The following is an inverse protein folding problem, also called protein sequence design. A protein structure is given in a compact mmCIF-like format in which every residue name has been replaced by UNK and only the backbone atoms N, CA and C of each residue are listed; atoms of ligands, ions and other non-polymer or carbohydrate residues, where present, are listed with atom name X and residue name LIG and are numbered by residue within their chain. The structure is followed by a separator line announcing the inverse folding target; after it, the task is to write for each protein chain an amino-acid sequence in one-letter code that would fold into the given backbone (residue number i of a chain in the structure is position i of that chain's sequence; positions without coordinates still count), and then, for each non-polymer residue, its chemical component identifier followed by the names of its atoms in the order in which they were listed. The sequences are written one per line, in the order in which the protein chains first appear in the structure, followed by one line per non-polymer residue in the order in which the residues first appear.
data_IF_113204730989
#
_entry.id   IF_113204730989
#
_cell.length_a   1.000
_cell.length_b   1.000
_cell.length_c   1.000
_cell.angle_alpha   90.00
_cell.angle_beta   90.00
_cell.angle_gamma   90.00
#
_symmetry.space_group_name_H-M   'P 1'
#
loop_
_entity.id
_entity.type
_entity.pdbx_description
1 polymer ?
#
# COMPACT_ATOMS: atom_id res chain seq x y z
N UNK A 1 75.44 28.08 -7.22
CA UNK A 1 74.59 28.14 -8.40
C UNK A 1 74.09 26.45 -9.10
N UNK A 2 74.82 25.56 -8.31
CA UNK A 2 73.96 24.32 -8.47
C UNK A 2 72.82 24.08 -7.90
N UNK A 3 73.10 24.47 -6.73
CA UNK A 3 71.68 24.00 -5.48
C UNK A 3 70.39 24.62 -5.62
N UNK A 4 70.36 26.04 -6.93
CA UNK A 4 68.92 26.28 -7.13
C UNK A 4 68.65 25.72 -8.21
N UNK A 5 68.90 24.82 -9.32
CA UNK A 5 68.10 23.94 -9.72
C UNK A 5 67.65 22.88 -9.50
N UNK A 6 68.22 22.37 -8.50
CA UNK A 6 68.07 21.14 -7.61
C UNK A 6 66.40 21.49 -7.07
N UNK A 7 66.14 22.69 -6.00
CA UNK A 7 65.43 22.87 -5.57
C UNK A 7 64.14 23.58 -6.32
N UNK A 8 64.17 23.71 -7.96
CA UNK A 8 62.97 24.06 -8.44
C UNK A 8 62.61 23.10 -9.56
N UNK A 9 63.51 21.51 -9.88
CA UNK A 9 62.94 20.61 -10.54
C UNK A 9 61.98 19.57 -9.55
N UNK A 10 62.32 19.98 -8.04
CA UNK A 10 61.33 19.34 -6.84
C UNK A 10 59.96 19.62 -7.01
N UNK A 11 60.00 21.05 -6.78
CA UNK A 11 58.49 22.05 -7.35
C UNK A 11 58.22 21.21 -8.26
N UNK A 12 58.65 21.49 -9.56
CA UNK A 12 57.85 21.11 -10.74
C UNK A 12 57.21 19.94 -10.44
N UNK A 13 58.16 18.63 -10.11
CA UNK A 13 57.19 17.20 -9.88
C UNK A 13 56.54 17.20 -8.90
N UNK A 14 56.32 18.28 -7.98
CA UNK A 14 55.05 18.16 -6.71
C UNK A 14 54.07 18.79 -7.01
N UNK A 15 53.82 19.87 -8.08
CA UNK A 15 52.95 20.41 -8.69
C UNK A 15 52.51 19.73 -9.49
N UNK A 16 53.25 18.85 -10.68
CA UNK A 16 52.91 17.46 -11.56
C UNK A 16 51.97 16.29 -10.41
N UNK A 17 52.60 16.06 -9.27
CA UNK A 17 52.11 15.01 -9.18
C UNK A 17 50.47 15.86 -8.06
N UNK A 18 50.53 17.11 -7.60
CA UNK A 18 49.17 17.23 -7.34
C UNK A 18 48.14 17.39 -8.15
N UNK A 19 48.67 17.72 -9.76
CA UNK A 19 47.35 18.24 -10.41
C UNK A 19 46.70 16.12 -11.13
N UNK A 20 47.80 15.36 -11.18
CA UNK A 20 48.07 13.90 -11.15
C UNK A 20 46.13 13.35 -10.22
N UNK A 21 46.59 13.88 -8.99
CA UNK A 21 45.72 14.05 -7.73
C UNK A 21 44.70 14.47 -7.74
N UNK A 22 44.70 15.45 -8.53
CA UNK A 22 42.94 16.47 -8.82
C UNK A 22 42.39 15.69 -9.80
N UNK A 23 43.41 15.36 -11.14
CA UNK A 23 42.67 14.37 -11.68
C UNK A 23 41.93 13.05 -11.31
N UNK A 24 42.64 12.29 -10.56
CA UNK A 24 42.22 11.08 -10.06
C UNK A 24 40.96 11.27 -9.49
N UNK A 25 40.70 12.06 -8.01
CA UNK A 25 39.72 12.41 -8.17
C UNK A 25 38.56 12.93 -8.33
N UNK A 26 38.74 13.73 -9.32
CA UNK A 26 37.61 14.30 -10.54
C UNK A 26 36.94 12.85 -11.16
N UNK A 27 38.13 11.77 -11.38
CA UNK A 27 37.48 10.93 -11.98
C UNK A 27 36.77 9.94 -11.41
N UNK A 28 36.99 10.25 -9.74
CA UNK A 28 36.19 9.06 -8.80
C UNK A 28 34.68 9.82 -8.68
N UNK A 29 34.54 11.25 -8.68
CA UNK A 29 33.40 11.85 -8.70
C UNK A 29 32.85 11.37 -9.41
N UNK A 30 32.95 11.73 -10.50
CA UNK A 30 32.31 11.25 -12.05
C UNK A 30 31.76 10.28 -12.17
N UNK A 31 32.91 9.17 -11.71
CA UNK A 31 32.17 7.81 -11.81
C UNK A 31 30.92 7.64 -10.46
N UNK A 32 31.26 8.21 -9.59
CA UNK A 32 30.42 8.31 -8.53
C UNK A 32 28.91 8.72 -8.48
N UNK A 33 28.88 9.83 -9.52
CA UNK A 33 28.10 10.51 -9.92
C UNK A 33 27.79 9.88 -11.40
N UNK A 34 28.06 8.85 -12.09
CA UNK A 34 27.58 7.80 -12.51
C UNK A 34 26.67 6.97 -12.11
N UNK A 35 26.91 6.66 -11.02
CA UNK A 35 26.48 5.25 -10.38
C UNK A 35 25.24 5.58 -9.68
N UNK A 36 25.27 6.92 -9.62
CA UNK A 36 23.84 7.74 -8.72
C UNK A 36 23.40 7.76 -9.88
N UNK A 37 23.69 8.55 -10.74
CA UNK A 37 22.23 8.68 -12.06
C UNK A 37 22.02 7.19 -12.28
N UNK A 38 22.48 6.51 -12.35
CA UNK A 38 22.11 4.51 -12.55
C UNK A 38 21.11 3.99 -11.65
N UNK A 39 21.48 4.94 -10.16
CA UNK A 39 20.65 4.19 -9.17
C UNK A 39 19.38 5.01 -9.17
N UNK A 40 19.17 6.22 -9.48
CA UNK A 40 18.22 7.22 -9.74
C UNK A 40 17.31 6.41 -10.72
N UNK A 41 17.63 5.84 -11.92
CA UNK A 41 17.29 5.72 -13.06
C UNK A 41 16.47 4.31 -12.80
N UNK A 42 17.05 3.26 -11.77
CA UNK A 42 16.46 2.17 -11.42
C UNK A 42 15.45 2.05 -10.73
N UNK A 43 15.14 3.42 -10.06
CA UNK A 43 14.36 4.13 -9.58
C UNK A 43 12.73 4.63 -10.32
N UNK A 44 12.95 4.90 -11.17
CA UNK A 44 12.22 5.51 -12.38
C UNK A 44 11.58 3.75 -12.36
N UNK A 45 10.08 3.47 -12.05
CA UNK A 45 10.03 2.27 -11.75
C UNK A 45 8.42 1.82 -12.84
N UNK A 46 8.96 1.03 -13.85
CA UNK A 46 7.86 0.29 -14.69
C UNK A 46 5.96 0.13 -14.01
N UNK A 47 6.02 0.20 -12.79
CA UNK A 47 5.11 0.46 -12.43
C UNK A 47 4.13 1.79 -12.25
N UNK A 48 4.54 2.94 -12.28
CA UNK A 48 4.10 4.20 -12.56
C UNK A 48 3.12 3.85 -13.34
N UNK A 49 3.25 3.61 -14.87
CA UNK A 49 2.90 3.63 -15.78
C UNK A 49 1.73 2.74 -16.04
N UNK A 50 2.09 1.20 -15.06
CA UNK A 50 0.76 0.65 -15.35
C UNK A 50 -0.11 0.89 -14.28
N UNK A 51 0.10 1.95 -13.19
CA UNK A 51 -1.10 2.52 -12.29
C UNK A 51 -1.40 3.39 -12.76
N UNK A 52 -0.80 4.26 -14.00
CA UNK A 52 -1.50 5.19 -14.40
C UNK A 52 -2.59 4.53 -15.86
N UNK A 53 -2.27 3.28 -16.65
CA UNK A 53 -2.63 2.55 -17.33
C UNK A 53 -3.75 1.75 -16.69
N UNK A 54 -3.78 1.06 -15.17
CA UNK A 54 -4.77 0.75 -14.69
C UNK A 54 -5.69 1.95 -14.18
N UNK A 55 -5.53 2.89 -13.32
CA UNK A 55 -6.51 4.25 -13.50
C UNK A 55 -7.22 4.74 -14.23
N UNK A 56 -6.85 4.20 -15.73
CA UNK A 56 -7.34 5.12 -16.80
C UNK A 56 -8.57 3.92 -17.37
N UNK A 57 -7.82 2.63 -17.08
CA UNK A 57 -8.62 1.90 -17.62
C UNK A 57 -10.11 1.29 -16.46
N UNK A 58 -9.99 1.55 -15.24
CA UNK A 58 -10.66 1.87 -14.01
C UNK A 58 -11.86 2.96 -14.48
N UNK A 59 -11.46 4.12 -14.55
CA UNK A 59 -12.24 5.58 -14.94
C UNK A 59 -12.84 4.80 -16.39
N UNK A 60 -12.26 4.65 -17.66
CA UNK A 60 -12.90 4.04 -18.37
C UNK A 60 -14.79 2.73 -18.16
N UNK A 61 -14.05 2.18 -17.39
CA UNK A 61 -14.93 0.65 -16.61
C UNK A 61 -16.46 1.82 -16.03
N UNK A 62 -15.61 2.43 -15.16
CA UNK A 62 -16.62 3.77 -14.39
C UNK A 62 -17.99 4.36 -15.81
N UNK A 63 -16.95 5.11 -16.62
CA UNK A 63 -17.95 5.64 -17.10
C UNK A 63 -19.05 4.52 -18.30
N UNK A 64 -18.84 3.75 -18.28
CA UNK A 64 -19.21 2.37 -18.91
C UNK A 64 -19.97 2.00 -18.13
N UNK A 65 -19.69 1.98 -16.70
CA UNK A 65 -21.01 1.72 -16.02
C UNK A 65 -22.12 2.64 -15.69
N UNK A 66 -21.81 4.05 -15.43
CA UNK A 66 -22.39 4.70 -15.18
C UNK A 66 -23.55 5.30 -16.90
N UNK A 67 -23.40 4.54 -17.87
CA UNK A 67 -24.22 5.10 -18.74
C UNK A 67 -25.32 3.57 -18.38
N UNK A 68 -25.02 2.76 -18.13
CA UNK A 68 -25.93 1.37 -17.57
C UNK A 68 -26.48 1.41 -16.83
N UNK A 69 -26.82 2.24 -15.96
CA UNK A 69 -28.03 2.80 -14.66
C UNK A 69 -28.82 3.56 -15.03
N UNK A 70 -29.35 4.10 -16.28
CA UNK A 70 -30.53 4.99 -16.87
C UNK A 70 -30.70 4.26 -18.02
N UNK A 71 -30.86 2.98 -18.52
CA UNK A 71 -31.49 2.58 -19.69
C UNK A 71 -32.41 2.13 -18.95
N UNK A 72 -33.81 2.37 -19.23
CA UNK A 72 -34.92 1.37 -19.24
C UNK A 72 -35.26 1.19 -20.54
N UNK A 73 -35.35 0.08 -20.68
CA UNK A 73 -35.88 -1.02 -22.33
C UNK A 73 -35.72 0.14 -23.59
N UNK A 74 -34.72 0.13 -23.93
CA UNK A 74 -34.75 0.41 -25.56
C UNK A 74 -34.18 -0.84 -26.39
N UNK A 75 -34.92 -0.85 -27.27
CA UNK A 75 -34.90 -2.08 -27.98
C UNK A 75 -33.38 -1.97 -29.03
N UNK A 76 -32.51 -2.97 -29.04
CA UNK A 76 -31.14 -2.84 -29.17
C UNK A 76 -31.36 -3.18 -30.67
N UNK A 77 -30.95 -1.90 -31.41
CA UNK A 77 -30.61 -1.91 -33.04
C UNK A 77 -29.82 -1.92 -33.09
N UNK A 78 -28.93 -2.63 -33.92
CA UNK A 78 -27.96 -3.19 -34.10
C UNK A 78 -26.82 -2.34 -35.66
N UNK A 79 -27.88 -1.81 -36.04
CA UNK A 79 -28.09 -0.71 -37.03
C UNK A 79 -27.34 0.81 -36.50
N UNK A 80 -27.59 0.72 -35.42
CA UNK A 80 -27.01 1.98 -34.82
C UNK A 80 -25.62 2.07 -34.18
N UNK A 81 -24.93 1.03 -33.99
CA UNK A 81 -23.69 0.68 -33.46
C UNK A 81 -23.02 0.15 -34.90
N UNK A 82 -23.46 0.52 -36.11
CA UNK A 82 -22.57 0.62 -37.46
C UNK A 82 -22.54 1.77 -37.96
N UNK A 83 -23.60 2.66 -37.64
CA UNK A 83 -23.58 3.87 -37.66
C UNK A 83 -23.16 4.89 -36.92
N UNK A 84 -22.56 4.74 -35.60
CA UNK A 84 -22.04 5.61 -34.89
C UNK A 84 -20.33 5.15 -34.67
N UNK A 85 -20.24 3.81 -35.60
CA UNK A 85 -18.67 3.17 -35.80
C UNK A 85 -18.22 4.02 -37.09
N UNK A 86 -18.99 4.46 -37.70
CA UNK A 86 -18.63 5.11 -39.08
C UNK A 86 -18.71 6.28 -38.61
N UNK A 87 -19.38 6.95 -37.63
CA UNK A 87 -19.38 8.71 -36.96
C UNK A 87 -17.85 8.57 -36.64
N UNK A 88 -17.49 8.14 -35.69
CA UNK A 88 -16.40 8.26 -34.80
C UNK A 88 -15.51 7.96 -35.90
N UNK A 89 -15.08 6.55 -37.21
CA UNK A 89 -13.88 7.01 -38.14
C UNK A 89 -13.68 8.17 -39.33
N UNK A 90 -15.17 8.71 -39.00
CA UNK A 90 -14.96 10.42 -40.73
C UNK A 90 -14.26 10.99 -38.99
N UNK A 91 -14.87 11.01 -38.04
CA UNK A 91 -14.50 12.64 -36.94
C UNK A 91 -12.76 12.20 -36.98
N UNK A 92 -12.15 11.38 -36.75
CA UNK A 92 -10.64 10.82 -36.90
C UNK A 92 -10.18 10.99 -37.87
N UNK A 93 -10.74 11.23 -39.27
CA UNK A 93 -10.35 11.80 -40.46
C UNK A 93 -9.94 13.02 -40.77
N UNK A 94 -10.87 13.36 -39.97
CA UNK A 94 -11.71 15.10 -39.97
C UNK A 94 -10.40 15.92 -38.97
N UNK A 95 -10.08 14.89 -37.97
CA UNK A 95 -8.83 15.78 -37.06
C UNK A 95 -7.68 15.13 -37.39
N UNK A 96 -7.35 13.82 -38.13
CA UNK A 96 -6.04 14.03 -39.17
C UNK A 96 -5.86 14.85 -40.13
N UNK A 97 -6.70 15.35 -40.49
CA UNK A 97 -7.12 16.63 -41.89
C UNK A 97 -6.39 17.96 -41.32
N UNK A 98 -7.42 17.95 -39.95
CA UNK A 98 -6.68 19.25 -39.47
C UNK A 98 -5.56 19.00 -38.75
N UNK A 99 -4.76 18.20 -38.18
CA UNK A 99 -3.63 17.80 -37.93
C UNK A 99 -2.50 17.79 -38.85
N UNK A 100 -3.07 17.59 -39.91
CA UNK A 100 -2.09 17.60 -41.21
C UNK A 100 -2.06 18.84 -41.56
N UNK A 101 -2.82 20.17 -41.39
CA UNK A 101 -3.28 21.21 -42.12
C UNK A 101 -2.69 22.23 -40.99
N UNK A 102 -2.63 22.43 -40.08
CA UNK A 102 -2.21 22.80 -38.55
C UNK A 102 -0.50 22.63 -38.64
N UNK A 103 0.17 21.27 -39.38
CA UNK A 103 1.57 21.39 -39.47
C UNK A 103 1.67 21.96 -40.68
N UNK A 104 1.28 21.79 -42.11
CA UNK A 104 1.25 22.84 -42.96
C UNK A 104 1.54 24.05 -42.87
N UNK A 105 0.78 24.76 -42.07
CA UNK A 105 0.68 26.62 -41.21
C UNK A 105 1.55 26.83 -40.64
N UNK A 106 2.44 25.66 -40.06
CA UNK A 106 3.29 26.17 -38.82
C UNK A 106 5.29 26.04 -39.99
N UNK A 107 4.90 26.17 -40.94
CA UNK A 107 5.93 26.29 -41.97
C UNK A 107 6.83 28.01 -41.92
N UNK A 108 7.46 27.61 -40.70
CA UNK A 108 8.39 29.15 -40.59
C UNK A 108 8.87 29.91 -41.79
N UNK A 109 7.94 31.43 -41.59
CA UNK A 109 8.02 32.22 -42.20
C UNK A 109 9.31 33.14 -42.12
N UNK A 110 10.56 33.49 -42.72
CA UNK A 110 12.16 33.45 -42.06
C UNK A 110 11.63 34.83 -42.21
N UNK A 111 10.69 35.93 -42.30
CA UNK A 111 9.67 37.36 -42.94
C UNK A 111 9.84 37.31 -41.19
N UNK A 112 9.26 36.71 -40.36
CA UNK A 112 8.89 37.04 -38.95
C UNK A 112 10.22 36.89 -38.12
N UNK A 113 11.50 37.05 -38.23
CA UNK A 113 12.71 36.46 -37.43
C UNK A 113 13.07 37.99 -38.06
N UNK A 114 12.87 38.54 -39.49
CA UNK A 114 13.71 39.90 -40.07
C UNK A 114 12.55 41.08 -38.76
N UNK A 115 11.47 40.50 -38.55
CA UNK A 115 10.24 41.60 -38.22
C UNK A 115 11.03 41.61 -36.63
N UNK A 116 11.45 40.57 -36.10
CA UNK A 116 11.40 40.32 -34.37
C UNK A 116 13.26 41.00 -34.55
N UNK A 117 14.06 41.28 -35.42
CA UNK A 117 15.18 41.76 -35.58
C UNK A 117 15.06 43.06 -35.49
N UNK A 118 14.17 43.49 -36.45
CA UNK A 118 13.94 45.47 -36.49
C UNK A 118 12.95 45.81 -35.15
N UNK A 119 12.24 45.11 -34.93
CA UNK A 119 12.02 45.41 -33.32
C UNK A 119 12.98 45.28 -32.68
N UNK A 120 13.74 44.52 -32.02
CA UNK A 120 15.18 44.85 -31.32
C UNK A 120 15.56 45.85 -31.34
N UNK A 121 16.35 46.06 -32.75
CA UNK A 121 16.70 46.79 -33.14
C UNK A 121 16.32 48.23 -32.83
N UNK A 122 15.69 48.58 -33.19
CA UNK A 122 14.39 49.89 -32.95
C UNK A 122 14.41 50.26 -31.17
N UNK A 123 13.72 48.87 -30.46
CA UNK A 123 14.33 49.05 -28.93
C UNK A 123 15.43 49.72 -28.54
N UNK A 124 16.56 48.81 -28.80
CA UNK A 124 18.23 49.01 -28.10
C UNK A 124 18.15 51.22 -29.04
N UNK A 125 17.91 51.39 -30.26
CA UNK A 125 17.88 52.86 -30.37
C UNK A 125 17.17 53.64 -29.23
N UNK A 126 15.76 53.01 -28.96
CA UNK A 126 14.81 54.00 -28.09
C UNK A 126 15.43 54.53 -26.66
N UNK A 127 16.27 53.49 -25.86
CA UNK A 127 17.06 53.14 -25.11
C UNK A 127 18.44 54.01 -25.22
N UNK A 128 18.94 54.04 -26.43
CA UNK A 128 20.03 54.70 -26.23
C UNK A 128 19.54 56.46 -26.48
N UNK A 129 18.71 56.78 -26.79
CA UNK A 129 17.59 57.96 -26.81
C UNK A 129 17.66 58.40 -25.36
N UNK A 130 17.14 57.37 -24.47
CA UNK A 130 16.82 57.57 -23.14
C UNK A 130 17.93 58.41 -22.33
N UNK A 131 19.07 57.04 -22.81
CA UNK A 131 20.14 57.97 -22.01
C UNK A 131 21.03 59.24 -22.25
N UNK A 132 20.77 59.56 -23.72
CA UNK A 132 21.09 61.10 -24.21
C UNK A 132 20.07 62.37 -23.03
N UNK A 133 19.28 61.79 -22.65
CA UNK A 133 18.38 62.32 -22.01
C UNK A 133 18.12 62.94 -20.72
N UNK A 134 19.30 62.00 -19.61
CA UNK A 134 20.05 62.22 -18.66
C UNK A 134 20.76 63.24 -18.23
N UNK A 135 21.72 63.87 -19.48
CA UNK A 135 22.51 64.94 -18.66
C UNK A 135 22.33 65.93 -17.97
N UNK A 136 21.80 65.92 -16.61
CA UNK A 136 21.74 66.80 -15.51
C UNK A 136 21.97 66.18 -14.43
N UNK A 137 22.82 65.08 -14.27
CA UNK A 137 23.72 65.00 -13.01
C UNK A 137 24.78 64.68 -13.33
N UNK A 138 26.27 65.47 -12.76
CA UNK A 138 27.28 65.48 -12.69
C UNK A 138 28.12 63.55 -12.62
N UNK A 139 28.09 63.10 -13.65
CA UNK A 139 28.96 61.78 -13.44
C UNK A 139 29.91 62.24 -14.07
N UNK A 140 30.95 61.20 -13.25
CA UNK A 140 32.28 61.67 -14.06
C UNK A 140 32.64 60.82 -15.39
N UNK A 141 33.06 61.68 -16.33
CA UNK A 141 33.16 60.94 -17.55
C UNK A 141 33.71 59.54 -17.64
N UNK A 142 34.75 59.22 -16.98
CA UNK A 142 35.28 57.71 -17.21
C UNK A 142 34.49 56.90 -16.61
N UNK A 143 33.49 56.70 -15.75
CA UNK A 143 32.56 55.59 -15.61
C UNK A 143 31.24 55.74 -16.56
N UNK A 144 30.72 56.78 -17.39
CA UNK A 144 30.20 55.96 -18.69
C UNK A 144 30.87 55.51 -19.76
N UNK A 145 32.23 55.61 -20.17
CA UNK A 145 33.31 54.91 -20.66
C UNK A 145 33.16 53.85 -20.73
N UNK A 146 33.21 53.27 -19.25
CA UNK A 146 33.92 52.25 -18.50
C UNK A 146 32.44 51.70 -18.52
N UNK A 147 31.28 51.89 -18.32
CA UNK A 147 29.95 51.29 -18.33
C UNK A 147 29.30 51.10 -19.94
N UNK A 148 29.50 51.66 -21.03
CA UNK A 148 29.53 51.45 -22.25
C UNK A 148 30.40 50.47 -22.84
N UNK A 149 31.86 50.55 -21.95
CA UNK A 149 32.67 49.51 -22.45
C UNK A 149 31.79 47.80 -22.28
N UNK A 150 30.97 47.86 -20.86
CA UNK A 150 30.78 46.26 -20.06
C UNK A 150 29.38 46.20 -20.62
N UNK A 151 28.38 47.25 -21.24
CA UNK A 151 27.49 46.61 -22.07
C UNK A 151 27.79 46.34 -23.76
N UNK A 152 28.89 46.90 -24.15
CA UNK A 152 29.41 46.07 -25.77
C UNK A 152 30.29 44.70 -25.02
N UNK A 153 30.53 44.03 -24.31
CA UNK A 153 31.39 43.29 -23.92
C UNK A 153 30.24 42.65 -23.45
N UNK A 154 29.02 42.95 -22.88
CA UNK A 154 27.69 41.89 -22.60
C UNK A 154 27.31 41.34 -23.93
N UNK A 155 26.87 42.11 -25.21
CA UNK A 155 26.45 41.97 -26.27
C UNK A 155 27.23 41.02 -27.37
N UNK A 156 28.56 41.15 -26.83
CA UNK A 156 29.22 40.18 -27.92
C UNK A 156 29.22 38.91 -27.15
N UNK A 157 29.45 38.47 -25.92
CA UNK A 157 29.23 37.24 -25.33
C UNK A 157 27.78 36.79 -25.66
N UNK A 158 26.50 37.42 -25.54
CA UNK A 158 25.19 37.20 -26.30
C UNK A 158 25.32 36.83 -27.66
N UNK A 159 25.69 37.39 -28.92
CA UNK A 159 25.97 36.88 -29.86
C UNK A 159 26.64 35.70 -30.02
N UNK A 160 28.04 35.89 -29.28
CA UNK A 160 28.64 34.10 -29.23
C UNK A 160 27.79 33.16 -28.70
N UNK A 161 26.81 33.29 -27.78
CA UNK A 161 26.12 32.45 -27.15
C UNK A 161 24.88 31.81 -28.17
N UNK A 162 24.29 32.95 -28.65
CA UNK A 162 23.49 32.68 -30.24
C UNK A 162 23.76 32.12 -31.08
N UNK A 163 24.95 32.64 -31.45
CA UNK A 163 25.74 31.64 -32.89
C UNK A 163 26.08 29.76 -32.43
N UNK A 164 26.56 29.35 -30.98
CA UNK A 164 26.90 28.24 -30.52
C UNK A 164 25.76 27.58 -30.48
N UNK A 165 24.73 28.47 -29.90
CA UNK A 165 23.03 27.27 -30.00
C UNK A 165 22.41 27.30 -31.77
N UNK A 166 22.72 28.07 -32.35
CA UNK A 166 22.27 27.61 -33.90
C UNK A 166 23.04 27.08 -34.36
N UNK A 167 24.69 26.57 -33.86
CA UNK A 167 25.65 25.38 -34.90
C UNK A 167 24.99 24.12 -34.38
N UNK A 168 24.82 24.14 -33.05
CA UNK A 168 23.84 23.13 -32.40
C UNK A 168 22.98 22.41 -32.49
N UNK A 169 22.04 23.31 -33.30
CA UNK A 169 20.54 23.09 -34.17
C UNK A 169 20.04 22.48 -35.01
N UNK A 170 22.08 22.23 -35.84
CA UNK A 170 22.29 21.49 -37.37
C UNK A 170 21.82 20.08 -37.22
N UNK A 171 20.62 19.60 -37.05
CA UNK A 171 20.39 18.59 -36.76
C UNK A 171 20.75 17.47 -38.35
N UNK A 172 21.32 16.64 -38.12
CA UNK A 172 21.69 15.42 -39.70
C UNK A 172 20.36 15.07 -39.85
N UNK A 173 20.34 14.72 -41.18
CA UNK A 173 19.25 14.35 -41.62
C UNK A 173 18.87 12.77 -41.87
N UNK A 174 20.20 12.32 -41.73
CA UNK A 174 19.99 11.13 -41.20
C UNK A 174 20.46 10.39 -39.66
N UNK A 175 19.83 11.36 -38.92
CA UNK A 175 19.62 10.64 -37.43
C UNK A 175 17.81 10.51 -37.33
N UNK A 176 17.05 11.76 -38.09
CA UNK A 176 16.09 11.16 -38.34
C UNK A 176 15.44 10.07 -38.98
N UNK A 177 16.34 9.72 -40.25
CA UNK A 177 16.27 8.20 -40.64
C UNK A 177 15.99 7.51 -39.80
N UNK A 178 17.53 7.10 -38.88
CA UNK A 178 17.23 6.44 -37.89
C UNK A 178 16.65 6.24 -37.13
N UNK A 179 16.11 7.40 -36.23
CA UNK A 179 15.37 7.48 -35.51
C UNK A 179 13.83 6.50 -35.55
N UNK A 180 13.51 7.20 -36.87
CA UNK A 180 12.23 6.62 -37.12
C UNK A 180 12.65 5.46 -37.86
N UNK A 181 13.72 4.62 -37.96
CA UNK A 181 13.63 2.59 -37.76
C UNK A 181 13.75 2.37 -36.56
N UNK A 182 14.33 3.09 -35.52
CA UNK A 182 13.88 2.63 -34.59
C UNK A 182 12.96 2.56 -34.00
N UNK A 183 11.89 3.90 -34.04
CA UNK A 183 10.27 3.71 -33.91
C UNK A 183 9.65 2.77 -34.15
N UNK A 184 10.00 2.08 -35.69
CA UNK A 184 9.27 1.43 -36.45
C UNK A 184 9.54 -0.14 -35.72
N UNK A 185 10.64 -0.51 -35.12
CA UNK A 185 11.08 -1.99 -34.92
C UNK A 185 10.20 -1.64 -33.51
N UNK A 186 10.43 -1.02 -32.55
CA UNK A 186 9.92 -0.94 -31.31
C UNK A 186 8.35 -1.53 -31.24
N UNK A 187 7.68 -0.78 -32.61
CA UNK A 187 6.13 -0.84 -32.76
C UNK A 187 6.09 -2.38 -32.90
N UNK A 188 7.15 -2.78 -33.59
CA UNK A 188 6.70 -4.52 -34.16
C UNK A 188 6.94 -5.29 -33.06
N UNK A 189 7.78 -5.11 -31.90
CA UNK A 189 8.37 -5.89 -30.93
C UNK A 189 7.40 -5.90 -29.75
N UNK A 190 6.36 -4.72 -29.71
CA UNK A 190 5.59 -4.35 -28.46
C UNK A 190 3.62 -5.49 -29.36
N UNK A 191 3.66 -5.13 -30.49
CA UNK A 191 2.82 -5.79 -31.30
C UNK A 191 2.97 -7.38 -31.63
N UNK A 192 4.21 -8.09 -31.21
CA UNK A 192 4.45 -9.63 -30.81
C UNK A 192 3.94 -9.40 -29.67
N UNK A 193 4.56 -8.84 -28.70
CA UNK A 193 4.79 -9.06 -27.41
C UNK A 193 3.00 -9.35 -26.69
N UNK A 194 2.18 -8.09 -27.18
CA UNK A 194 0.61 -8.62 -27.00
C UNK A 194 -0.14 -9.81 -27.48
N UNK A 195 0.94 -10.29 -28.69
CA UNK A 195 0.03 -11.19 -29.85
C UNK A 195 0.77 -12.79 -28.19
N UNK A 196 1.80 -12.88 -27.75
CA UNK A 196 2.15 -13.65 -26.66
C UNK A 196 1.79 -13.89 -25.37
N UNK A 197 1.30 -13.01 -25.19
CA UNK A 197 0.47 -12.20 -23.86
C UNK A 197 -0.80 -12.96 -24.13
N UNK A 198 -1.42 -12.48 -25.12
CA UNK A 198 -3.28 -12.70 -25.52
C UNK A 198 -2.98 -14.37 -25.57
N UNK A 199 -2.00 -15.53 -25.82
CA UNK A 199 -2.04 -16.60 -25.97
C UNK A 199 -1.18 -17.05 -24.92
N UNK A 200 -0.76 -16.87 -23.66
CA UNK A 200 -0.27 -17.06 -22.56
C UNK A 200 -1.41 -17.26 -21.61
N UNK A 201 -2.26 -15.90 -22.04
CA UNK A 201 -3.58 -16.03 -21.04
C UNK A 201 -4.77 -16.98 -21.54
N UNK A 202 -4.68 -17.20 -23.03
CA UNK A 202 -5.24 -18.08 -23.65
C UNK A 202 -5.45 -19.56 -22.66
N UNK A 203 -4.04 -19.82 -22.71
CA UNK A 203 -3.22 -21.31 -22.05
C UNK A 203 -3.68 -21.26 -20.83
N UNK A 204 -3.75 -20.57 -20.42
CA UNK A 204 -3.98 -20.09 -18.05
C UNK A 204 -5.19 -20.02 -18.00
N UNK A 205 -6.46 -19.71 -18.78
CA UNK A 205 -7.67 -19.87 -18.97
C UNK A 205 -8.17 -21.27 -18.92
N UNK A 206 -7.48 -22.13 -19.87
CA UNK A 206 -7.66 -24.07 -20.52
C UNK A 206 -7.04 -24.47 -19.20
N UNK A 207 -6.00 -24.26 -18.98
CA UNK A 207 -5.68 -24.87 -17.59
C UNK A 207 -6.59 -24.83 -16.61
N UNK A 208 -7.18 -23.42 -16.19
CA UNK A 208 -8.25 -23.31 -15.11
C UNK A 208 -9.42 -23.99 -15.26
N UNK A 209 -9.64 -23.90 -16.45
CA UNK A 209 -11.03 -24.88 -17.17
C UNK A 209 -10.60 -26.30 -16.84
N UNK A 210 -9.74 -26.67 -17.21
CA UNK A 210 -9.34 -28.52 -16.53
C UNK A 210 -9.44 -28.30 -15.19
N UNK A 211 -8.67 -27.63 -13.87
CA UNK A 211 -8.64 -27.54 -12.69
C UNK A 211 -10.05 -27.46 -12.09
N UNK A 212 -10.92 -26.59 -12.64
CA UNK A 212 -12.45 -26.75 -12.49
C UNK A 212 -12.59 -28.09 -12.39
N UNK A 213 -12.91 -28.82 -14.19
CA UNK A 213 -13.04 -29.87 -14.07
C UNK A 213 -13.25 -30.96 -13.02
N UNK A 214 -11.56 -30.90 -12.76
CA UNK A 214 -11.00 -32.22 -11.87
C UNK A 214 -11.82 -32.30 -10.34
N UNK A 215 -11.96 -30.56 -9.82
CA UNK A 215 -12.24 -30.26 -8.93
C UNK A 215 -13.82 -30.47 -8.54
N UNK A 216 -14.66 -30.61 -9.64
CA UNK A 216 -16.32 -30.80 -9.92
C UNK A 216 -16.40 -32.02 -9.48
N UNK A 217 -15.40 -32.91 -10.61
CA UNK A 217 -15.23 -34.28 -10.30
C UNK A 217 -14.99 -34.95 -9.08
N UNK A 218 -14.11 -34.16 -8.16
CA UNK A 218 -14.12 -34.77 -6.96
C UNK A 218 -15.20 -34.22 -5.83
N UNK A 219 -16.02 -33.44 -6.34
CA UNK A 219 -16.95 -32.86 -4.97
C UNK A 219 -18.05 -33.69 -5.50
N UNK A 220 -18.25 -34.39 -6.79
CA UNK A 220 -19.67 -35.11 -6.92
C UNK A 220 -18.92 -36.84 -6.53
N UNK A 221 -17.93 -37.04 -6.62
CA UNK A 221 -17.38 -38.09 -5.76
C UNK A 221 -17.37 -38.37 -4.19
N UNK A 222 -17.34 -37.33 -3.70
CA UNK A 222 -17.44 -36.70 -2.29
C UNK A 222 -18.99 -37.13 -2.24
N UNK A 223 -19.57 -36.15 -2.37
CA UNK A 223 -21.14 -36.28 -2.41
C UNK A 223 -21.67 -37.64 -2.34
N UNK A 224 -21.71 -38.50 -3.72
CA UNK A 224 -21.64 -39.47 -3.97
C UNK A 224 -21.56 -40.33 -2.42
N UNK A 225 -19.95 -40.07 -2.20
CA UNK A 225 -19.40 -41.60 -1.06
C UNK A 225 -20.77 -40.89 0.63
N UNK A 226 -20.77 -39.42 0.39
CA UNK A 226 -21.63 -38.86 1.82
C UNK A 226 -22.91 -39.50 1.83
N UNK A 227 -23.60 -39.81 0.26
CA UNK A 227 -24.93 -40.37 -0.16
C UNK A 227 -24.86 -41.91 0.51
N UNK A 228 -23.56 -42.49 0.42
CA UNK A 228 -23.83 -43.95 0.27
C UNK A 228 -23.45 -43.88 2.07
N UNK A 229 -22.57 -43.10 2.40
CA UNK A 229 -22.45 -43.21 4.18
C UNK A 229 -23.70 -42.63 5.07
N UNK A 230 -24.33 -41.65 4.54
CA UNK A 230 -25.71 -41.32 5.10
C UNK A 230 -26.99 -42.22 5.16
N UNK A 231 -26.94 -43.45 3.62
CA UNK A 231 -27.96 -44.30 3.51
C UNK A 231 -27.33 -45.27 4.50
N UNK A 232 -26.52 -45.82 5.34
CA UNK A 232 -25.87 -46.73 5.97
C UNK A 232 -26.03 -45.67 7.61
N UNK A 233 -25.90 -44.70 7.48
CA UNK A 233 -25.96 -43.94 9.46
C UNK A 233 -26.97 -43.58 9.35
N UNK A 234 -28.06 -44.46 9.94
CA UNK A 234 -29.45 -43.05 11.05
C UNK A 234 -28.22 -42.25 11.39
N UNK A 235 -28.81 -41.04 11.53
CA UNK A 235 -28.17 -39.85 12.39
C UNK A 235 -28.22 -39.80 13.83
N UNK A 236 -27.34 -40.37 14.64
CA UNK A 236 -26.62 -39.70 15.85
C UNK A 236 -26.24 -38.47 15.59
N UNK A 237 -26.65 -37.28 15.66
CA UNK A 237 -26.30 -36.13 15.55
C UNK A 237 -25.22 -35.98 16.76
N UNK A 238 -23.79 -35.80 16.55
CA UNK A 238 -23.10 -35.26 17.66
C UNK A 238 -23.14 -34.10 18.71
N UNK A 239 -23.80 -33.87 19.71
CA UNK A 239 -24.29 -32.73 19.78
C UNK A 239 -23.45 -32.24 20.54
N UNK A 240 -21.68 -31.99 20.78
CA UNK A 240 -20.34 -31.61 21.00
C UNK A 240 -20.61 -29.90 20.12
N UNK A 241 -20.91 -29.98 18.78
CA UNK A 241 -20.52 -28.65 18.31
C UNK A 241 -21.48 -27.40 18.57
N UNK A 242 -22.83 -28.21 18.66
CA UNK A 242 -24.03 -27.19 18.79
C UNK A 242 -23.81 -26.99 20.53
N UNK A 243 -23.51 -27.33 21.07
CA UNK A 243 -23.25 -27.34 22.87
C UNK A 243 -21.85 -26.60 22.83
N UNK A 244 -20.62 -26.21 22.11
CA UNK A 244 -19.82 -25.44 21.84
C UNK A 244 -20.03 -24.24 22.22
N UNK A 245 -21.23 -24.02 20.55
CA UNK A 245 -21.97 -22.77 20.31
C UNK A 245 -22.72 -22.62 20.83
N UNK A 246 -23.17 -23.05 21.73
CA UNK A 246 -24.22 -22.81 23.22
C UNK A 246 -23.19 -21.87 24.14
N UNK A 247 -22.40 -22.41 24.55
CA UNK A 247 -21.40 -22.26 25.28
C UNK A 247 -21.00 -21.11 25.19
N UNK A 248 -20.40 -20.68 23.66
CA UNK A 248 -20.12 -19.50 23.88
C UNK A 248 -20.55 -18.04 23.93
N UNK A 249 -22.20 -18.43 23.33
CA UNK A 249 -23.13 -17.53 23.23
C UNK A 249 -23.47 -17.17 25.03
N UNK A 250 -23.59 -18.23 26.02
CA UNK A 250 -23.66 -18.20 27.00
C UNK A 250 -22.56 -17.48 28.14
N UNK A 251 -21.51 -17.53 27.15
CA UNK A 251 -19.60 -16.60 28.17
C UNK A 251 -20.31 -15.44 27.38
N UNK A 252 -20.77 -14.88 26.19
CA UNK A 252 -21.13 -13.54 25.85
C UNK A 252 -22.21 -12.40 26.10
N UNK A 253 -23.14 -13.58 25.99
CA UNK A 253 -24.75 -12.73 26.47
C UNK A 253 -25.25 -13.61 27.62
N UNK A 254 -24.83 -13.29 28.73
CA UNK A 254 -25.62 -13.79 29.93
C UNK A 254 -26.76 -12.49 30.43
N UNK A 255 -27.84 -13.26 29.93
CA UNK A 255 -28.85 -12.42 30.41
C UNK A 255 -29.29 -12.62 31.89
N UNK A 256 -29.49 -10.95 32.36
CA UNK A 256 -29.55 -10.98 33.54
C UNK A 256 -30.81 -12.11 33.81
N UNK A 257 -31.37 -12.94 34.83
CA UNK A 257 -32.20 -13.85 35.09
C UNK A 257 -33.34 -12.99 36.02
N UNK A 258 -34.23 -13.42 35.39
CA UNK A 258 -35.76 -12.63 36.48
C UNK A 258 -35.44 -13.32 37.87
N UNK A 259 -35.80 -11.86 38.55
CA UNK A 259 -36.41 -11.90 39.72
C UNK A 259 -36.08 -12.96 40.98
N UNK A 260 -35.84 -12.29 42.22
CA UNK A 260 -36.65 -12.27 43.22
C UNK A 260 -37.02 -10.80 43.80
N UNK A 261 -38.37 -10.85 43.68
CA UNK A 261 -39.67 -9.52 44.05
C UNK A 261 -39.23 -8.93 45.15
N UNK A 262 -39.24 -7.49 44.96
CA UNK A 262 -39.52 -6.82 46.30
C UNK A 262 -39.90 -5.41 45.66
N UNK A 263 -41.27 -4.76 45.74
CA UNK A 263 -41.68 -3.48 45.47
C UNK A 263 -41.10 -2.37 45.06
N UNK A 264 -41.72 -1.84 43.69
CA UNK A 264 -42.30 -0.56 43.35
C UNK A 264 -41.37 0.63 43.68
N UNK A 265 -40.95 1.40 42.35
CA UNK A 265 -40.65 2.13 41.89
C UNK A 265 -40.42 2.00 40.30
N UNK A 266 -41.00 2.80 39.60
CA UNK A 266 -40.70 3.48 38.68
C UNK A 266 -39.51 4.23 38.13
N UNK A 267 -38.78 3.52 37.33
CA UNK A 267 -37.54 4.31 36.49
C UNK A 267 -37.19 4.68 35.08
N UNK A 268 -36.95 5.70 34.68
CA UNK A 268 -36.78 5.92 33.53
C UNK A 268 -36.01 5.30 32.98
N UNK A 269 -35.96 5.27 31.49
CA UNK A 269 -35.02 4.11 30.48
C UNK A 269 -33.78 4.62 30.47
N UNK A 270 -32.68 4.13 31.29
CA UNK A 270 -31.18 4.37 31.07
C UNK A 270 -30.84 2.78 30.03
N UNK A 271 -30.24 3.35 28.81
CA UNK A 271 -29.15 2.02 28.40
C UNK A 271 -28.47 0.99 28.93
N UNK A 272 -28.98 -0.32 29.08
CA UNK A 272 -28.22 -1.03 29.70
C UNK A 272 -27.02 -1.39 29.41
N UNK A 273 -25.81 -1.38 30.23
CA UNK A 273 -24.58 -1.17 30.04
C UNK A 273 -23.89 -2.45 30.85
N UNK A 274 -23.47 -2.79 29.58
CA UNK A 274 -22.18 -4.45 30.14
C UNK A 274 -22.16 -5.05 31.04
N UNK A 275 -22.37 -6.37 30.88
CA UNK A 275 -22.37 -7.67 31.66
C UNK A 275 -22.30 -8.20 30.33
N UNK A 276 -21.40 -9.45 30.49
CA UNK A 276 -20.53 -10.29 31.29
C UNK A 276 -19.32 -10.78 30.68
N UNK A 277 -18.20 -10.23 30.70
CA UNK A 277 -16.89 -11.19 30.08
C UNK A 277 -16.00 -11.68 30.62
N UNK A 278 -16.28 -11.38 32.55
CA UNK A 278 -15.62 -11.49 33.12
C UNK A 278 -16.18 -13.04 33.97
N UNK A 279 -17.07 -13.08 33.95
CA UNK A 279 -17.55 -14.48 34.37
C UNK A 279 -17.73 -15.84 33.55
N UNK A 280 -16.73 -15.37 32.17
CA UNK A 280 -17.03 -16.32 31.63
C UNK A 280 -15.74 -17.06 32.06
N UNK A 281 -14.37 -16.28 31.97
CA UNK A 281 -12.71 -16.48 32.07
C UNK A 281 -12.85 -17.15 33.33
N UNK A 282 -13.78 -16.88 34.59
CA UNK A 282 -13.83 -17.27 36.16
C UNK A 282 -14.29 -18.94 36.34
N UNK A 283 -15.17 -19.01 35.27
CA UNK A 283 -15.59 -20.34 35.39
C UNK A 283 -15.43 -21.55 34.80
N UNK A 284 -13.77 -21.35 34.03
CA UNK A 284 -12.83 -22.49 33.40
C UNK A 284 -11.89 -22.40 34.35
N UNK A 285 -12.05 -23.34 35.82
CA UNK A 285 -11.21 -23.59 36.45
C UNK A 285 -9.92 -24.08 36.20
N UNK A 286 -8.63 -24.21 36.68
CA UNK A 286 -7.35 -24.10 35.54
C UNK A 286 -7.61 -25.57 36.04
N UNK A 287 -7.06 -26.93 35.37
CA UNK A 287 -7.10 -28.10 35.64
C UNK A 287 -6.06 -28.37 36.91
N UNK A 288 -6.50 -28.60 38.01
CA UNK A 288 -5.86 -28.81 39.04
C UNK A 288 -5.18 -29.91 38.71
N UNK A 289 -3.56 -29.87 38.48
CA UNK A 289 -2.87 -31.17 38.98
C UNK A 289 -3.36 -31.99 39.31
N UNK A 290 -3.56 -33.42 39.30
CA UNK A 290 -4.55 -34.82 39.48
C UNK A 290 -3.14 -34.64 40.65
N UNK A 291 -3.87 -34.98 41.58
CA UNK A 291 -2.61 -34.99 42.96
C UNK A 291 -1.95 -36.56 43.24
N UNK A 292 -1.04 -36.71 43.22
CA UNK A 292 -0.16 -38.07 43.00
C UNK A 292 -0.32 -38.41 44.65
N UNK A 293 -0.44 -39.44 45.16
CA UNK A 293 -1.01 -40.05 46.46
C UNK A 293 0.74 -39.70 46.71
N UNK A 294 0.49 -39.15 48.25
CA UNK A 294 1.69 -38.88 49.27
C UNK A 294 2.43 -40.54 49.22
N UNK A 295 3.71 -40.79 49.04
CA UNK A 295 4.56 -41.57 49.33
C UNK A 295 4.81 -40.61 50.01
N UNK A 296 4.85 -41.34 51.59
CA UNK A 296 5.48 -41.24 53.10
C UNK A 296 7.26 -41.75 53.20
N UNK A 297 8.41 -40.73 53.56
CA UNK A 297 9.10 -41.15 53.35
C UNK A 297 10.08 -39.80 53.65
N UNK A 298 10.32 -39.37 55.06
CA UNK A 298 10.95 -38.53 55.73
C UNK A 298 12.37 -37.90 55.64
N UNK A 299 12.91 -37.24 55.13
CA UNK A 299 13.89 -36.67 55.01
C UNK A 299 14.09 -34.89 54.97
N UNK A 300 14.53 -34.31 56.12
CA UNK A 300 15.02 -33.22 56.42
C UNK A 300 14.84 -31.98 55.24
N UNK A 301 14.59 -30.78 55.63
CA UNK A 301 14.73 -29.37 55.57
C UNK A 301 15.94 -29.21 54.75
N UNK A 302 16.34 -28.41 53.62
CA UNK A 302 17.49 -27.66 53.42
C UNK A 302 16.38 -26.86 51.69
N UNK A 303 15.98 -25.72 52.12
CA UNK A 303 16.36 -24.52 51.44
C UNK A 303 15.79 -25.22 50.16
N UNK A 304 14.02 -24.90 49.58
CA UNK A 304 12.98 -24.35 48.75
C UNK A 304 13.49 -23.24 48.37
N UNK A 305 13.63 -22.92 46.89
CA UNK A 305 13.91 -21.50 46.21
C UNK A 305 12.29 -21.13 46.44
N UNK A 306 12.18 -19.98 46.24
CA UNK A 306 11.06 -19.42 46.50
C UNK A 306 10.24 -19.53 44.87
N UNK A 307 8.76 -20.33 45.16
CA UNK A 307 7.81 -21.05 44.25
C UNK A 307 7.63 -19.93 43.16
N UNK A 308 8.34 -19.65 42.08
CA UNK A 308 7.67 -18.87 40.93
C UNK A 308 6.58 -19.26 40.58
N UNK A 309 5.43 -17.78 41.49
CA UNK A 309 4.46 -17.34 41.21
C UNK A 309 4.24 -17.27 39.55
N UNK A 310 3.29 -18.72 39.29
CA UNK A 310 3.45 -18.14 37.78
C UNK A 310 2.82 -16.85 37.25
N UNK A 311 3.33 -16.08 36.24
CA UNK A 311 2.66 -14.59 35.70
C UNK A 311 1.16 -14.92 35.96
N UNK A 312 0.61 -14.37 36.59
CA UNK A 312 -0.72 -14.28 36.53
C UNK A 312 -1.27 -13.58 35.15
N UNK A 313 -2.12 -13.93 34.48
CA UNK A 313 -2.56 -13.51 33.39
C UNK A 313 -3.35 -11.98 33.65
N UNK A 314 -3.00 -11.06 32.54
CA UNK A 314 -3.81 -9.93 32.58
C UNK A 314 -5.35 -10.63 32.92
N UNK A 315 -6.04 -9.96 33.68
CA UNK A 315 -7.51 -10.31 33.69
C UNK A 315 -8.04 -9.75 32.77
N UNK A 316 -8.38 -10.56 31.42
CA UNK A 316 -9.27 -10.19 30.26
C UNK A 316 -10.84 -9.27 30.90
N UNK A 317 -10.44 -7.77 30.40
CA UNK A 317 -11.24 -6.49 30.62
C UNK A 317 -12.07 -6.62 29.03
N UNK A 318 -12.99 -6.79 29.43
CA UNK A 318 -14.49 -6.50 28.22
C UNK A 318 -14.23 -4.77 27.57
N UNK A 319 -14.34 -4.82 26.43
CA UNK A 319 -13.94 -3.56 25.96
C UNK A 319 -14.84 -2.77 26.27
N UNK A 320 -14.78 -1.70 27.36
CA UNK A 320 -16.04 -0.63 27.36
C UNK A 320 -16.18 0.23 27.05
N UNK A 321 -16.35 0.31 25.17
CA UNK A 321 -17.13 0.62 24.48
C UNK A 321 -17.09 0.19 22.97
N UNK A 322 -17.97 0.71 22.52
CA UNK A 322 -18.08 -0.31 20.80
C UNK A 322 -16.82 -0.35 20.08
N UNK A 323 -16.48 -2.04 19.71
CA UNK A 323 -15.52 -2.07 18.91
C UNK A 323 -15.86 -1.93 17.84
N UNK A 324 -14.91 -1.06 17.19
CA UNK A 324 -14.83 -1.02 15.67
C UNK A 324 -13.99 -1.85 14.66
N UNK A 325 -13.14 -2.65 15.19
CA UNK A 325 -12.32 -3.32 14.58
C UNK A 325 -11.80 -4.33 15.61
N UNK A 326 -11.88 -5.67 14.99
CA UNK A 326 -11.32 -6.63 15.83
C UNK A 326 -10.29 -7.57 15.21
N UNK A 327 -8.47 -7.53 15.29
CA UNK A 327 -7.88 -8.20 14.77
C UNK A 327 -7.70 -9.57 15.53
N UNK A 328 -7.66 -10.27 14.37
CA UNK A 328 -7.51 -12.18 14.00
C UNK A 328 -5.54 -12.24 15.02
N UNK A 329 -5.52 -11.72 15.86
CA UNK A 329 -4.01 -12.02 16.38
C UNK A 329 -3.46 -13.37 16.26
N UNK A 330 -3.80 -14.01 15.99
CA UNK A 330 -2.98 -15.13 15.90
C UNK A 330 -2.77 -15.27 14.50
N UNK A 331 -3.60 -15.15 13.60
CA UNK A 331 -3.58 -14.98 11.94
C UNK A 331 -2.70 -13.94 11.26
N UNK A 332 -2.77 -12.87 11.88
CA UNK A 332 -2.22 -11.60 11.80
C UNK A 332 -0.38 -11.86 12.31
N UNK A 333 -0.05 -12.57 13.45
CA UNK A 333 0.97 -12.87 14.49
C UNK A 333 1.83 -13.93 13.53
N UNK A 334 1.43 -14.87 12.90
CA UNK A 334 2.05 -15.93 12.09
C UNK A 334 2.13 -15.52 10.93
N UNK A 335 1.05 -14.77 9.85
CA UNK A 335 1.48 -14.21 9.44
C UNK A 335 2.45 -13.13 8.84
N UNK A 336 3.20 -12.33 9.69
CA UNK A 336 4.07 -11.78 9.85
C UNK A 336 5.40 -12.50 9.80
N UNK A 337 5.06 -13.52 11.22
CA UNK A 337 5.96 -14.80 10.79
C UNK A 337 6.58 -15.24 10.03
N UNK A 338 5.68 -15.59 9.01
CA UNK A 338 6.08 -16.26 7.99
C UNK A 338 6.84 -15.55 6.70
N UNK A 339 5.99 -14.05 6.59
CA UNK A 339 6.59 -12.80 5.70
C UNK A 339 8.09 -12.62 5.84
N UNK A 340 8.57 -12.91 7.51
CA UNK A 340 9.70 -12.23 7.60
C UNK A 340 10.76 -13.82 7.93
N UNK A 341 10.64 -14.63 7.09
CA UNK A 341 11.07 -16.08 6.77
C UNK A 341 11.24 -16.86 8.58
N UNK A 342 10.18 -16.50 9.18
CA UNK A 342 10.00 -17.72 10.54
C UNK A 342 8.64 -18.32 10.20
N UNK A 343 8.53 -19.50 9.28
CA UNK A 343 7.23 -19.95 8.96
C UNK A 343 6.74 -21.03 10.01
N UNK A 344 5.24 -21.27 10.38
CA UNK A 344 4.57 -21.34 11.76
C UNK A 344 5.37 -20.78 13.18
N UNK A 345 5.70 -19.57 13.28
CA UNK A 345 6.41 -19.25 13.99
C UNK A 345 5.54 -17.87 14.69
N UNK A 346 4.43 -17.62 15.88
CA UNK A 346 3.62 -16.27 16.37
C UNK A 346 4.89 -15.53 16.47
N UNK A 347 4.67 -14.04 15.91
CA UNK A 347 5.62 -13.23 16.60
C UNK A 347 4.37 -12.09 16.80
N UNK A 348 4.34 -11.56 17.81
CA UNK A 348 3.17 -10.37 18.67
C UNK A 348 3.99 -9.15 17.47
N UNK A 349 4.91 -8.80 17.44
CA UNK A 349 5.47 -7.67 16.58
C UNK A 349 4.39 -7.52 15.26
N UNK A 350 4.25 -8.46 14.38
CA UNK A 350 3.18 -8.25 13.78
C UNK A 350 1.74 -7.84 13.83
N UNK A 351 1.08 -8.12 15.02
CA UNK A 351 -0.30 -7.63 15.98
C UNK A 351 0.08 -5.95 16.04
N UNK A 352 1.31 -5.69 16.80
CA UNK A 352 1.37 -4.64 17.35
C UNK A 352 1.66 -3.66 16.05
N UNK A 353 2.41 -4.17 15.12
CA UNK A 353 1.90 -3.06 13.64
C UNK A 353 1.13 -3.13 12.95
N UNK A 354 -0.45 -3.92 12.89
CA UNK A 354 -1.31 -3.86 12.70
C UNK A 354 -2.45 -2.97 13.88
N UNK A 355 -2.10 -2.83 14.82
CA UNK A 355 -2.57 -2.28 15.78
C UNK A 355 -2.15 -0.58 15.85
N UNK A 356 -0.82 -0.22 15.73
CA UNK A 356 -0.69 0.71 15.16
C UNK A 356 -0.79 1.64 13.93
N UNK A 357 -1.13 1.02 13.15
CA UNK A 357 -1.67 1.41 11.99
C UNK A 357 -2.57 1.89 11.78
N UNK A 358 -3.61 1.33 12.47
CA UNK A 358 -5.16 1.80 12.48
C UNK A 358 -5.35 3.09 13.41
N UNK A 359 -4.46 3.17 14.61
CA UNK A 359 -4.73 4.22 15.57
C UNK A 359 -4.06 5.70 14.83
N UNK A 360 -2.58 5.10 13.72
CA UNK A 360 -2.19 5.81 13.26
C UNK A 360 -3.41 6.47 12.30
N UNK A 361 -4.69 5.82 11.85
CA UNK A 361 -5.83 6.16 10.83
C UNK A 361 -6.53 6.92 11.81
N UNK A 362 -6.06 7.06 13.03
CA UNK A 362 -7.67 7.77 14.11
C UNK A 362 -8.44 7.07 14.49
N UNK A 363 -7.68 5.52 14.41
CA UNK A 363 -8.98 4.72 15.09
C UNK A 363 -8.40 4.24 16.61
N UNK A 364 -9.64 5.28 17.34
CA UNK A 364 -9.32 5.81 19.06
C UNK A 364 -8.88 3.86 19.67
N UNK A 365 -7.88 3.70 20.25
CA UNK A 365 -7.93 2.42 20.98
C UNK A 365 -8.63 1.50 21.47
N UNK A 366 -9.82 2.01 22.19
CA UNK A 366 -10.80 1.37 23.28
C UNK A 366 -11.87 0.71 21.95
N UNK A 367 -11.78 1.23 20.84
CA UNK A 367 -12.37 0.53 19.44
C UNK A 367 -11.47 -0.18 18.27
N UNK A 368 -10.57 -0.75 19.35
CA UNK A 368 -9.62 -1.88 18.52
C UNK A 368 -9.51 -2.94 19.62
N UNK A 369 -9.82 -4.00 19.27
CA UNK A 369 -10.08 -5.18 19.84
C UNK A 369 -8.75 -6.09 19.24
N UNK A 370 -7.77 -7.16 19.79
CA UNK A 370 -6.75 -8.16 19.19
C UNK A 370 -7.58 -9.32 20.00
N UNK A 371 -8.08 -10.40 19.31
CA UNK A 371 -8.54 -11.77 19.69
C UNK A 371 -6.68 -12.34 19.67
N UNK A 372 -6.74 -13.02 20.94
CA UNK A 372 -5.58 -13.91 20.95
C UNK A 372 -5.62 -15.27 21.57
N UNK A 373 -5.63 -16.62 21.25
CA UNK A 373 -5.65 -17.62 22.64
C UNK A 373 -4.73 -17.56 23.62
N UNK A 374 -5.03 -17.72 24.76
CA UNK A 374 -4.20 -17.67 25.99
C UNK A 374 -2.46 -18.05 25.90
N UNK A 375 -2.87 -19.44 25.31
CA UNK A 375 -1.61 -20.14 25.28
C UNK A 375 -0.58 -19.60 24.32
N UNK A 376 -0.97 -18.11 23.90
CA UNK A 376 -0.02 -17.15 23.20
C UNK A 376 0.57 -16.20 23.72
N UNK A 377 0.20 -15.93 25.24
CA UNK A 377 0.97 -15.33 25.99
C UNK A 377 1.95 -15.84 26.60
N UNK A 378 3.22 -14.48 25.96
CA UNK A 378 4.31 -14.95 27.35
C UNK A 378 4.54 -13.04 27.82
N UNK A 379 5.28 -13.14 28.82
CA UNK A 379 5.12 -12.34 30.31
C UNK A 379 6.33 -11.51 29.52
N UNK A 380 6.89 -11.92 28.70
CA UNK A 380 8.66 -11.19 27.81
C UNK A 380 7.76 -10.52 26.77
N UNK A 381 6.97 -10.85 26.21
CA UNK A 381 6.83 -10.26 24.95
C UNK A 381 5.91 -8.80 25.61
N UNK A 382 6.92 -8.14 24.53
CA UNK A 382 6.91 -6.26 25.01
C UNK A 382 5.75 -6.00 23.99
N UNK A 383 5.37 -6.53 23.15
CA UNK A 383 4.36 -6.11 22.16
C UNK A 383 2.70 -6.35 23.17
N UNK A 384 2.68 -7.71 23.57
CA UNK A 384 1.71 -8.34 23.91
C UNK A 384 1.56 -7.30 25.17
N UNK A 385 3.03 -7.06 25.40
CA UNK A 385 2.09 -6.49 27.56
C UNK A 385 2.01 -4.94 27.01
N UNK A 386 2.21 -4.33 25.81
CA UNK A 386 2.12 -2.78 25.44
C UNK A 386 0.61 -2.96 25.16
N UNK A 387 0.21 -3.95 24.79
CA UNK A 387 -1.49 -4.09 23.57
C UNK A 387 -1.95 -4.42 25.33
N UNK A 388 -1.97 -4.83 26.03
CA UNK A 388 -2.68 -5.14 27.42
C UNK A 388 -2.85 -4.29 27.97
N UNK A 389 -1.40 -3.23 28.12
CA UNK A 389 -1.59 -1.50 28.57
C UNK A 389 -2.78 -0.69 27.97
N UNK A 390 -2.80 -0.85 26.59
CA UNK A 390 -4.22 -0.43 25.86
C UNK A 390 -5.47 -0.76 26.07
N UNK A 391 -5.17 -2.07 26.68
CA UNK A 391 -6.75 -2.68 26.78
C UNK A 391 -7.64 -3.24 25.72
N UNK A 392 -6.30 -3.41 24.53
CA UNK A 392 -6.64 -3.38 23.77
C UNK A 392 -6.80 -5.26 23.55
N UNK A 393 -6.41 -6.30 24.42
CA UNK A 393 -5.81 -7.93 24.35
C UNK A 393 -7.26 -8.49 24.79
N UNK A 394 -7.98 -9.27 23.93
CA UNK A 394 -9.04 -9.74 24.26
C UNK A 394 -8.84 -11.88 24.54
N UNK A 395 -8.53 -11.88 25.18
CA UNK A 395 -8.11 -13.60 25.75
C UNK A 395 -9.09 -14.14 25.35
N UNK A 396 -8.80 -15.10 24.15
CA UNK A 396 -9.63 -16.57 23.83
C UNK A 396 -9.22 -17.55 25.38
N UNK A 397 -10.48 -18.31 25.57
CA UNK A 397 -9.94 -19.29 26.99
C UNK A 397 -9.47 -20.40 26.34
N UNK A 398 -8.81 -21.02 26.97
CA UNK A 398 -8.40 -22.56 26.46
C UNK A 398 -9.28 -23.79 26.37
N UNK A 399 -9.28 -23.94 24.87
CA UNK A 399 -10.04 -24.71 25.04
C UNK A 399 -11.58 -24.69 23.90
N UNK A 400 -11.31 -23.08 23.51
CA UNK A 400 -12.26 -22.63 23.11
C UNK A 400 -11.72 -22.23 21.35
N UNK A 401 -12.15 -22.15 20.77
CA UNK A 401 -11.29 -21.89 18.98
C UNK A 401 -11.86 -20.43 18.63
N UNK A 402 -10.52 -20.28 18.78
CA UNK A 402 -10.14 -18.30 18.72
C UNK A 402 -10.48 -17.88 17.30
N UNK A 403 -10.90 -18.39 16.12
CA UNK A 403 -11.83 -18.14 15.18
C UNK A 403 -12.98 -18.19 15.95
N UNK A 404 -14.05 -19.06 16.82
CA UNK A 404 -15.06 -18.57 16.90
C UNK A 404 -15.61 -17.36 17.69
N UNK A 405 -14.42 -17.24 18.67
CA UNK A 405 -14.41 -16.16 19.49
C UNK A 405 -14.16 -14.81 18.72
N UNK A 406 -13.84 -14.62 17.85
CA UNK A 406 -13.40 -13.36 16.99
C UNK A 406 -14.44 -12.97 16.07
N UNK A 407 -14.98 -13.96 15.45
CA UNK A 407 -16.35 -13.88 14.64
C UNK A 407 -17.48 -13.43 16.11
N UNK A 408 -17.60 -14.21 16.99
CA UNK A 408 -18.96 -13.78 17.68
C UNK A 408 -18.36 -12.42 18.56
N UNK A 409 -17.25 -12.15 18.65
CA UNK A 409 -16.93 -10.51 19.05
C UNK A 409 -17.44 -9.51 18.12
N UNK A 410 -16.70 -9.61 16.74
CA UNK A 410 -17.11 -8.54 15.88
C UNK A 410 -18.81 -8.65 15.61
N UNK A 411 -19.27 -9.95 15.17
CA UNK A 411 -20.68 -10.01 15.19
C UNK A 411 -21.55 -9.00 16.10
N UNK A 412 -21.06 -9.56 17.02
CA UNK A 412 -21.61 -8.47 18.21
C UNK A 412 -21.85 -7.24 18.27
N UNK A 413 -20.05 -6.66 17.91
CA UNK A 413 -20.22 -5.63 17.72
C UNK A 413 -20.42 -4.47 16.21
N UNK A 414 -20.94 -5.64 15.48
CA UNK A 414 -20.91 -4.86 14.27
C UNK A 414 -19.45 -5.05 13.36
N UNK A 415 -18.66 -4.71 14.17
CA UNK A 415 -16.88 -4.74 13.79
C UNK A 415 -16.58 -5.01 12.63
N UNK A 416 -15.36 -4.70 11.77
CA UNK A 416 -14.71 -5.04 11.04
C UNK A 416 -13.88 -5.97 11.53
N UNK A 417 -13.14 -7.01 10.82
CA UNK A 417 -12.03 -8.28 11.06
C UNK A 417 -11.07 -8.37 10.45
N UNK A 418 -9.90 -8.09 10.86
CA UNK A 418 -8.54 -7.65 10.03
C UNK A 418 -7.99 -9.32 10.09
N UNK A 419 -8.05 -10.25 9.09
CA UNK A 419 -7.35 -11.47 8.82
C UNK A 419 -7.14 -11.90 7.53
N UNK A 420 -6.19 -12.60 6.95
CA UNK A 420 -5.84 -13.60 5.75
C UNK A 420 -7.25 -14.43 5.70
N UNK A 421 -7.08 -15.22 7.20
CA UNK A 421 -8.80 -16.50 7.10
C UNK A 421 -9.90 -16.38 6.01
N UNK A 422 -10.74 -16.47 5.84
CA UNK A 422 -12.09 -17.16 5.44
C UNK A 422 -13.01 -17.45 6.32
N UNK A 423 -12.73 -18.30 7.69
CA UNK A 423 -13.47 -18.82 8.09
C UNK A 423 -14.36 -19.92 7.68
N UNK A 424 -13.26 -20.75 6.58
CA UNK A 424 -14.54 -21.62 5.80
C UNK A 424 -15.19 -23.00 6.45
N UNK A 425 -14.26 -23.21 7.58
CA UNK A 425 -14.78 -23.82 9.15
C UNK A 425 -15.65 -23.92 9.49
N UNK A 426 -15.79 -21.75 9.49
CA UNK A 426 -17.24 -21.58 9.90
C UNK A 426 -18.00 -20.94 9.49
N UNK A 427 -18.17 -21.28 8.14
CA UNK A 427 -18.80 -20.51 7.11
C UNK A 427 -20.60 -20.06 7.67
N UNK A 428 -21.07 -21.32 8.01
CA UNK A 428 -22.46 -21.42 8.99
C UNK A 428 -22.64 -19.91 10.03
N UNK A 429 -21.31 -19.86 10.60
CA UNK A 429 -21.29 -18.39 11.87
C UNK A 429 -21.25 -17.50 10.93
N UNK A 430 -20.54 -17.34 9.85
CA UNK A 430 -19.86 -16.00 9.21
C UNK A 430 -21.03 -15.87 8.06
N UNK A 431 -22.01 -14.32 8.75
CA UNK A 431 -22.84 -14.10 8.08
C UNK A 431 -22.60 -12.82 7.20
N UNK A 432 -23.04 -12.55 6.15
CA UNK A 432 -22.79 -12.36 4.64
C UNK A 432 -23.04 -11.05 5.07
N UNK A 433 -22.68 -10.24 6.09
CA UNK A 433 -22.20 -8.58 6.70
C UNK A 433 -21.43 -8.74 6.69
N UNK A 434 -20.73 -9.90 7.89
CA UNK A 434 -19.46 -9.81 8.41
C UNK A 434 -17.87 -10.27 7.65
N UNK A 435 -19.13 -11.04 6.42
CA UNK A 435 -17.90 -11.73 5.00
C UNK A 435 -17.79 -10.19 4.33
N UNK A 436 -18.55 -9.01 4.15
CA UNK A 436 -17.81 -8.26 4.04
C UNK A 436 -17.09 -7.20 4.54
N UNK A 437 -17.47 -7.68 6.22
CA UNK A 437 -16.59 -6.75 6.94
C UNK A 437 -14.83 -6.96 7.11
N UNK A 438 -14.92 -8.11 6.44
CA UNK A 438 -13.73 -9.18 6.54
C UNK A 438 -12.28 -8.28 5.56
N UNK A 439 -11.36 -7.70 6.48
CA UNK A 439 -10.34 -6.93 5.58
C UNK A 439 -8.99 -7.70 5.51
N UNK A 440 -8.31 -7.75 4.59
CA UNK A 440 -7.63 -8.30 4.31
C UNK A 440 -5.93 -7.59 4.34
N UNK A 441 -5.30 -8.38 4.39
CA UNK A 441 -3.79 -7.13 4.73
C UNK A 441 -2.58 -7.84 4.41
N UNK A 442 -1.52 -6.96 4.31
CA UNK A 442 0.14 -8.03 3.64
C UNK A 442 0.78 -6.76 4.56
N UNK A 443 2.09 -7.75 4.47
CA UNK A 443 3.32 -6.76 4.91
C UNK A 443 4.18 -6.68 4.01
N UNK A 444 5.08 -5.29 4.53
CA UNK A 444 5.60 -4.94 2.94
C UNK A 444 7.66 -4.71 3.92
N UNK A 445 8.47 -4.75 3.53
CA UNK A 445 9.19 -3.96 4.07
C UNK A 445 10.54 -4.85 2.90
N UNK A 446 12.29 -4.72 3.04
CA UNK A 446 13.21 -5.11 2.32
C UNK A 446 13.66 -6.63 3.25
N UNK A 447 14.55 -7.56 2.54
CA UNK A 447 14.96 -8.65 2.82
C UNK A 447 13.64 -9.14 3.45
N UNK A 448 14.38 -9.72 4.96
CA UNK A 448 13.55 -10.13 5.76
C UNK A 448 12.65 -9.52 7.08
N UNK A 449 13.48 -8.41 7.46
CA UNK A 449 12.31 -7.38 7.77
C UNK A 449 11.33 -6.68 7.44
N UNK A 450 10.30 -7.27 7.06
CA UNK A 450 8.57 -6.43 6.35
C UNK A 450 7.85 -5.94 7.48
N UNK A 451 8.12 -4.54 8.16
CA UNK A 451 7.64 -3.60 8.77
C UNK A 451 6.96 -2.77 9.04
N UNK A 452 6.31 -2.73 7.48
CA UNK A 452 5.23 -2.24 6.96
C UNK A 452 4.08 -2.89 7.08
N UNK A 453 3.05 -2.14 7.93
CA UNK A 453 1.69 -3.42 7.46
C UNK A 453 0.77 -2.59 6.83
N UNK A 454 -0.14 -2.82 5.60
CA UNK A 454 -0.97 -2.24 4.76
C UNK A 454 -2.05 -3.07 5.00
N UNK A 455 -3.18 -2.25 4.67
CA UNK A 455 -4.56 -2.92 3.73
C UNK A 455 -4.74 -2.45 1.96
N UNK A 456 -6.08 -3.04 1.75
CA UNK A 456 -6.70 -1.85 0.40
C UNK A 456 -6.66 -0.56 1.04
N UNK A 457 -7.08 0.12 0.38
CA UNK A 457 -6.96 1.55 0.46
C UNK A 457 -8.73 1.99 0.76
N UNK A 458 -9.61 0.91 0.36
CA UNK A 458 -10.90 1.20 0.15
C UNK A 458 -11.44 0.07 1.35
N UNK A 459 -10.47 -0.74 2.00
CA UNK A 459 -10.96 -1.60 3.23
C UNK A 459 -10.71 0.05 4.16
N UNK A 460 -9.29 0.72 4.18
CA UNK A 460 -9.08 1.96 4.83
C UNK A 460 -9.99 2.69 5.10
N UNK A 461 -10.30 3.10 3.81
CA UNK A 461 -11.46 4.10 3.65
C UNK A 461 -12.74 4.32 4.98
N UNK A 462 -13.31 2.44 4.25
CA UNK A 462 -14.70 2.30 4.69
C UNK A 462 -14.63 2.16 6.41
N UNK A 463 -13.93 1.99 6.88
CA UNK A 463 -13.31 1.73 8.05
C UNK A 463 -13.02 3.24 9.19
N UNK A 464 -12.60 4.35 8.14
CA UNK A 464 -12.48 5.69 8.58
C UNK A 464 -13.57 6.31 8.86
N UNK A 465 -14.29 5.95 7.89
CA UNK A 465 -15.77 6.51 7.70
C UNK A 465 -16.64 6.42 8.59
N UNK A 466 -16.57 4.71 9.04
CA UNK A 466 -17.31 4.49 10.26
C UNK A 466 -17.04 5.18 11.46
N UNK A 467 -15.68 5.07 11.49
CA UNK A 467 -14.81 5.71 12.37
C UNK A 467 -15.89 7.34 13.20
N UNK A 468 -15.30 8.18 12.16
CA UNK A 468 -15.82 9.40 11.71
C UNK A 468 -17.14 9.50 12.42
N UNK A 469 -17.79 8.74 12.36
CA UNK A 469 -19.41 8.73 12.30
C UNK A 469 -20.02 8.75 13.74
N UNK A 470 -19.00 7.84 14.74
CA UNK A 470 -18.59 7.53 15.95
C UNK A 470 -18.21 8.76 16.85
N UNK A 471 -17.37 10.12 15.93
CA UNK A 471 -17.14 11.38 16.71
C UNK A 471 -18.13 12.56 17.05
#
# INVERSE_FOLDING_TARGET
MHSDEEALGRWSQEEDDLRLARQLQAQEEAHRMRMQADEDVRWHHPQEEEDLRLAYQLQAQEEAGSMRADEGMQEYDPQEEDDLRLAYQLQAQEEAVTMQAQEEERGHDPREDEDLRLAYQLQAQEEAVTMQGQEERGHDPQEDEDLRLAYQLQAQEEAVTMQAQEEERRHDPQEDEDLRLAYQLQAQEEAQGVADEELALKLQAAEQEQADLAYSQQLQQMLEADQKREKRSRPTSNPKHADEARAIQRVLYQEAGPGQAGASRRPQATPATAMNYANAALRHRPYTAASVPAADCGSRERGRPPGNALPVLPHPRPPQGRVLIVIDGANVGFTYGNENGRPGVFCARGVWLCFEFWRRQGVQEEHIAVTLNENRWDPNDQELAALGRFGALNWAPSGVDDDLFTINLAQSQGAFIVTKDTFRNYQMHVSSELRRRLIKFWFAGSGSCKEIFGVSEADCARVCLEATRQR
#
